data_IF_819740276620
#
_entry.id   IF_819740276620
#
_cell.length_a   1.000
_cell.length_b   1.000
_cell.length_c   1.000
_cell.angle_alpha   90.00
_cell.angle_beta   90.00
_cell.angle_gamma   90.00
#
_symmetry.space_group_name_H-M   'P 1'
#
loop_
_entity.id
_entity.type
_entity.pdbx_description
1 polymer ?
#
# COMPACT_ATOMS: atom_id res chain seq x y z
N UNK A 1 43.07 -1.10 17.24
CA UNK A 1 41.90 -0.19 17.86
C UNK A 1 41.16 0.35 16.74
N UNK A 2 41.67 1.91 15.97
CA UNK A 2 41.35 2.34 15.14
C UNK A 2 40.77 1.77 14.47
N UNK A 3 41.23 0.56 13.82
CA UNK A 3 41.01 0.07 12.44
C UNK A 3 39.53 -0.73 12.47
N UNK A 4 39.10 -0.95 13.66
CA UNK A 4 38.03 -1.72 13.93
C UNK A 4 36.95 -1.05 13.60
N UNK A 5 36.69 0.39 14.54
CA UNK A 5 36.01 1.29 14.73
C UNK A 5 35.81 2.01 13.04
N UNK A 6 37.03 1.84 12.34
CA UNK A 6 36.51 2.56 10.84
C UNK A 6 36.29 1.40 10.18
N UNK A 7 36.46 0.33 10.28
CA UNK A 7 35.79 -0.86 9.32
C UNK A 7 34.22 -1.16 9.75
N UNK A 8 34.10 -0.33 10.77
CA UNK A 8 32.71 -0.51 11.37
C UNK A 8 31.71 0.43 10.62
N UNK A 9 32.09 1.69 10.25
CA UNK A 9 31.63 2.69 9.29
C UNK A 9 31.16 2.31 8.10
N UNK A 10 31.97 1.49 7.95
CA UNK A 10 31.90 1.12 5.93
C UNK A 10 31.24 0.44 5.62
N UNK A 11 30.56 -0.37 6.82
CA UNK A 11 29.30 -1.51 6.56
C UNK A 11 29.31 -2.92 6.62
N UNK A 12 31.08 -3.25 6.33
CA UNK A 12 31.40 -4.39 5.43
C UNK A 12 30.77 -5.61 6.17
N UNK A 13 30.76 -6.99 5.53
CA UNK A 13 30.34 -8.04 6.86
C UNK A 13 30.64 -8.05 7.75
N UNK A 14 30.85 -8.89 9.16
CA UNK A 14 31.70 -9.60 10.11
C UNK A 14 33.06 -10.48 9.92
N UNK A 15 32.59 -11.56 8.78
CA UNK A 15 33.16 -12.04 8.11
C UNK A 15 34.73 -11.46 7.41
N UNK A 16 34.44 -10.16 6.61
CA UNK A 16 35.14 -9.36 5.82
C UNK A 16 35.91 -8.71 6.66
N UNK A 17 35.07 -7.99 7.89
CA UNK A 17 36.21 -7.24 9.10
C UNK A 17 36.82 -8.12 9.15
N UNK A 18 36.51 -9.72 9.98
CA UNK A 18 37.43 -10.47 10.22
C UNK A 18 39.09 -10.77 9.47
N UNK A 19 38.25 -11.09 8.55
CA UNK A 19 39.21 -11.30 7.13
C UNK A 19 40.78 -10.10 7.02
N UNK A 20 40.10 -8.97 7.34
CA UNK A 20 41.03 -8.04 7.38
C UNK A 20 41.89 -7.81 8.44
N UNK A 21 41.33 -8.33 9.57
CA UNK A 21 41.61 -7.79 10.59
C UNK A 21 42.80 -9.29 11.32
N UNK A 22 42.85 -10.09 10.20
CA UNK A 22 43.39 -12.11 10.58
C UNK A 22 42.54 -12.45 11.51
N UNK A 23 41.57 -12.14 11.84
CA UNK A 23 40.68 -12.54 13.02
C UNK A 23 39.59 -13.58 12.62
N UNK A 24 39.16 -14.21 13.57
CA UNK A 24 37.65 -15.63 13.10
C UNK A 24 36.27 -13.87 13.16
N UNK A 25 35.41 -13.95 12.22
CA UNK A 25 34.58 -13.34 12.90
C UNK A 25 34.02 -13.17 14.02
N UNK A 26 33.63 -13.97 15.04
CA UNK A 26 33.30 -14.19 16.14
C UNK A 26 34.06 -13.60 17.08
N UNK A 27 35.96 -13.51 17.27
CA UNK A 27 36.53 -12.87 17.60
C UNK A 27 36.29 -11.12 17.33
N UNK A 28 36.35 -10.45 16.50
CA UNK A 28 35.91 -9.42 15.70
C UNK A 28 34.94 -8.97 16.35
N UNK A 29 33.32 -9.66 16.34
CA UNK A 29 32.31 -9.04 16.79
C UNK A 29 32.27 -9.09 18.56
N UNK A 30 33.18 -9.99 19.08
CA UNK A 30 33.37 -10.10 20.57
C UNK A 30 34.06 -8.38 21.12
N UNK A 31 35.14 -8.16 20.44
CA UNK A 31 36.11 -7.24 20.79
C UNK A 31 35.26 -6.43 19.91
N UNK A 32 34.56 -5.97 19.24
CA UNK A 32 33.78 -4.29 19.00
C UNK A 32 32.71 -4.49 20.43
N UNK A 33 31.78 -5.73 20.89
CA UNK A 33 31.10 -5.35 21.92
C UNK A 33 32.16 -5.19 23.09
N UNK A 34 32.99 -5.79 23.54
CA UNK A 34 33.90 -5.23 24.79
C UNK A 34 34.34 -3.72 24.23
N UNK A 35 34.24 -3.28 23.33
CA UNK A 35 34.48 -1.55 23.09
C UNK A 35 33.73 -1.09 22.91
N UNK A 36 32.32 -1.10 23.26
CA UNK A 36 30.95 -0.55 23.23
C UNK A 36 31.08 0.15 21.81
N UNK A 37 31.12 -0.42 21.03
CA UNK A 37 31.15 0.04 19.19
C UNK A 37 29.76 0.42 18.76
N UNK A 38 28.61 -0.32 19.54
CA UNK A 38 27.34 -0.19 19.47
C UNK A 38 26.69 -1.46 18.32
N UNK A 39 25.92 -1.61 17.88
CA UNK A 39 25.22 -2.75 17.23
C UNK A 39 25.75 -2.12 15.96
N UNK A 40 26.38 -3.18 14.75
CA UNK A 40 26.83 -2.72 13.83
C UNK A 40 25.55 -2.37 12.71
N UNK A 41 25.93 -1.17 11.76
CA UNK A 41 24.52 -0.74 11.07
C UNK A 41 24.05 -1.87 10.22
N UNK A 42 23.17 -1.98 10.10
CA UNK A 42 22.47 -3.11 9.19
C UNK A 42 22.41 -2.30 7.58
N UNK A 43 23.60 -3.07 7.10
CA UNK A 43 23.73 -2.24 5.81
C UNK A 43 23.55 -3.44 4.45
N UNK A 44 23.23 -4.69 4.82
CA UNK A 44 23.10 -5.60 3.73
C UNK A 44 22.16 -6.14 3.71
N UNK A 45 21.50 -6.74 2.74
CA UNK A 45 20.41 -6.79 1.75
C UNK A 45 20.49 -8.44 1.87
N UNK A 46 20.54 -9.26 3.53
CA UNK A 46 20.08 -10.39 3.91
C UNK A 46 19.02 -11.51 3.58
N UNK A 47 18.13 -10.56 2.94
CA UNK A 47 16.67 -11.36 2.67
C UNK A 47 16.67 -12.00 1.53
N UNK A 48 17.07 -13.79 2.04
CA UNK A 48 17.13 -14.89 0.62
C UNK A 48 15.77 -14.72 -0.11
N UNK A 49 14.90 -14.75 0.48
CA UNK A 49 13.87 -13.92 -0.44
C UNK A 49 14.46 -13.12 -1.00
N UNK A 50 14.44 -11.87 -1.09
CA UNK A 50 15.45 -10.92 -2.12
C UNK A 50 15.72 -11.18 -2.91
N UNK A 51 17.04 -11.74 -2.57
CA UNK A 51 17.87 -12.46 -3.79
C UNK A 51 17.06 -14.06 -4.48
N UNK A 52 16.20 -14.42 -4.03
CA UNK A 52 15.26 -15.34 -4.97
C UNK A 52 14.73 -14.77 -6.12
N UNK A 53 13.73 -13.03 -5.34
CA UNK A 53 12.85 -12.34 -6.19
C UNK A 53 14.22 -11.98 -7.33
N UNK A 54 15.34 -11.34 -6.98
CA UNK A 54 16.15 -10.96 -8.40
C UNK A 54 16.15 -11.51 -8.94
N UNK A 55 16.46 -12.90 -8.52
CA UNK A 55 17.00 -14.23 -9.56
C UNK A 55 15.96 -14.49 -10.22
N UNK A 56 15.03 -14.30 -9.92
CA UNK A 56 13.42 -14.63 -10.45
C UNK A 56 13.44 -13.87 -11.89
N UNK A 57 13.39 -12.61 -11.64
CA UNK A 57 13.25 -11.42 -11.97
C UNK A 57 14.14 -10.96 -13.34
N UNK A 58 15.21 -11.71 -13.43
CA UNK A 58 16.26 -11.72 -14.41
C UNK A 58 16.07 -11.37 -15.98
N UNK A 59 14.91 -11.91 -16.22
CA UNK A 59 13.76 -11.34 -17.46
C UNK A 59 13.22 -9.79 -17.42
N UNK A 60 13.26 -9.33 -16.66
CA UNK A 60 12.73 -8.18 -16.49
C UNK A 60 11.38 -7.67 -16.66
N UNK A 61 10.51 -9.01 -16.51
CA UNK A 61 9.23 -9.20 -16.97
C UNK A 61 8.63 -8.46 -15.59
N UNK A 62 7.82 -7.15 -15.52
CA UNK A 62 6.91 -6.82 -14.49
C UNK A 62 6.14 -8.39 -13.81
N UNK A 63 6.27 -8.38 -13.11
CA UNK A 63 5.33 -9.16 -11.68
C UNK A 63 4.25 -9.01 -10.72
N UNK A 64 3.40 -9.49 -10.48
CA UNK A 64 2.28 -9.37 -9.56
C UNK A 64 2.86 -9.74 -7.90
N UNK A 65 2.15 -9.25 -6.88
CA UNK A 65 2.96 -9.83 -6.14
C UNK A 65 2.38 -11.51 -5.71
N UNK A 66 1.15 -11.77 -6.61
CA UNK A 66 0.49 -13.14 -6.35
C UNK A 66 1.57 -13.93 -6.98
N UNK A 67 2.01 -13.54 -8.45
CA UNK A 67 2.94 -14.80 -8.94
C UNK A 67 4.08 -15.17 -8.45
N UNK A 68 4.94 -13.81 -7.78
CA UNK A 68 5.54 -13.86 -6.72
C UNK A 68 5.81 -14.30 -5.66
N UNK A 69 4.87 -14.70 -4.81
CA UNK A 69 4.49 -15.60 -4.12
C UNK A 69 4.66 -16.99 -4.49
N UNK A 70 3.87 -17.45 -5.34
CA UNK A 70 3.42 -18.48 -5.95
C UNK A 70 5.09 -19.05 -6.48
N UNK A 71 5.86 -18.29 -7.00
CA UNK A 71 7.37 -18.47 -7.23
C UNK A 71 8.41 -18.64 -5.92
N UNK A 72 8.00 -18.30 -5.34
CA UNK A 72 9.21 -17.91 -4.19
C UNK A 72 8.87 -18.95 -2.94
N UNK A 73 7.73 -19.35 -2.93
CA UNK A 73 6.63 -19.76 -1.78
C UNK A 73 6.93 -19.28 -0.33
N UNK A 74 6.91 -17.86 -0.60
CA UNK A 74 7.19 -16.73 0.22
C UNK A 74 5.90 -16.35 0.87
N UNK A 75 5.58 -15.74 1.93
CA UNK A 75 4.12 -14.88 2.38
C UNK A 75 3.81 -13.46 1.44
N UNK A 76 2.64 -13.90 1.44
CA UNK A 76 2.75 -12.11 0.43
C UNK A 76 2.66 -10.75 0.90
N UNK A 77 2.67 -11.23 2.74
CA UNK A 77 2.77 -9.89 3.46
C UNK A 77 4.42 -9.55 3.52
N UNK A 78 5.22 -10.79 3.31
CA UNK A 78 6.80 -10.72 3.45
C UNK A 78 6.98 -9.57 1.56
N UNK A 79 6.50 -10.27 0.64
CA UNK A 79 7.03 -10.04 -0.43
C UNK A 79 6.43 -8.77 -0.67
N UNK A 80 5.01 -8.19 0.06
CA UNK A 80 4.72 -6.68 -0.54
C UNK A 80 5.14 -5.70 0.74
N UNK A 81 6.23 -6.00 1.68
CA UNK A 81 6.91 -5.01 2.46
C UNK A 81 8.54 -5.09 1.69
N UNK A 82 8.65 -6.08 1.29
CA UNK A 82 9.75 -6.46 1.01
C UNK A 82 10.24 -5.23 -0.53
N UNK A 83 8.90 -5.29 -1.12
CA UNK A 83 8.91 -4.59 -2.50
C UNK A 83 8.44 -2.91 -2.28
N UNK A 84 7.80 -2.69 -1.19
CA UNK A 84 8.04 -1.22 -0.68
C UNK A 84 9.00 -0.54 -0.21
N UNK A 85 9.84 -1.68 0.69
CA UNK A 85 11.47 -0.81 1.18
C UNK A 85 12.42 -1.07 0.07
N UNK A 86 12.63 -1.86 -0.62
CA UNK A 86 13.68 -1.97 -1.92
C UNK A 86 13.13 -0.62 -3.15
N UNK A 87 11.91 -0.37 -3.23
CA UNK A 87 11.50 0.31 -4.06
C UNK A 87 11.71 2.37 -3.91
N UNK A 88 11.51 2.15 -2.38
CA UNK A 88 12.15 3.41 -1.70
C UNK A 88 13.80 3.74 -1.43
N UNK A 89 13.98 1.96 -1.50
CA UNK A 89 15.52 2.28 -1.60
C UNK A 89 16.18 2.20 -3.09
N UNK A 90 15.00 2.91 -4.34
CA UNK A 90 15.59 2.51 -5.47
C UNK A 90 15.94 1.20 -6.14
N UNK A 91 16.22 0.12 -5.70
CA UNK A 91 16.41 -1.41 -5.83
C UNK A 91 15.51 -2.00 -6.86
N UNK A 92 14.36 -1.53 -6.81
CA UNK A 92 12.99 -1.85 -7.84
C UNK A 92 12.11 -0.83 -7.83
N UNK A 93 11.02 -1.29 -9.15
CA UNK A 93 10.44 -0.11 -9.45
C UNK A 93 9.07 -0.65 -10.06
N UNK A 94 7.90 -0.28 -9.90
CA UNK A 94 6.38 -0.27 -10.53
C UNK A 94 6.86 -0.20 -12.41
N UNK A 95 6.95 -1.82 -12.72
CA UNK A 95 7.34 -1.67 -14.01
C UNK A 95 5.74 -1.48 -15.08
N UNK A 96 4.70 -2.01 -14.75
CA UNK A 96 3.15 -1.81 -15.21
C UNK A 96 2.15 -2.26 -13.87
N UNK A 97 1.06 -1.32 -14.43
CA UNK A 97 -0.13 -1.72 -13.32
C UNK A 97 -1.27 -2.84 -13.45
N UNK A 98 -1.71 -3.68 -13.11
CA UNK A 98 -2.56 -4.28 -13.39
C UNK A 98 -4.18 -3.52 -13.10
N UNK A 99 -4.70 -3.93 -13.61
CA UNK A 99 -6.15 -2.91 -13.39
C UNK A 99 -7.00 -4.00 -13.30
N UNK A 100 -7.60 -3.40 -11.76
CA UNK A 100 -8.55 -3.91 -10.95
C UNK A 100 -10.04 -3.74 -11.47
N UNK A 101 -11.18 -4.41 -11.74
CA UNK A 101 -12.49 -4.32 -11.76
C UNK A 101 -13.20 -3.04 -10.46
N UNK A 102 -12.45 -3.76 -8.97
CA UNK A 102 -13.02 -3.21 -8.18
C UNK A 102 -11.77 -2.38 -7.31
N UNK A 103 -11.48 -1.51 -6.92
CA UNK A 103 -10.60 -0.96 -6.33
C UNK A 103 -9.43 -0.17 -6.89
N UNK A 104 -8.49 0.24 -6.30
CA UNK A 104 -7.29 0.57 -6.68
C UNK A 104 -6.95 -0.65 -7.53
N UNK A 105 -5.35 0.03 -8.79
CA UNK A 105 -5.21 -0.66 -9.96
C UNK A 105 -3.81 -1.49 -8.38
N UNK A 106 -3.30 -2.36 -9.24
CA UNK A 106 -2.29 -3.19 -8.32
C UNK A 106 -1.06 -3.17 -9.15
N UNK A 107 0.29 -2.61 -8.48
CA UNK A 107 1.29 -2.65 -8.80
C UNK A 107 2.18 -3.46 -9.56
N UNK A 108 2.62 -3.66 -10.74
CA UNK A 108 3.31 -5.09 -10.90
C UNK A 108 5.31 -4.65 -11.02
N UNK A 109 5.69 -5.49 -10.30
CA UNK A 109 6.95 -5.06 -9.61
C UNK A 109 7.99 -5.60 -10.47
N UNK A 110 9.42 -4.70 -10.90
CA UNK A 110 10.44 -5.12 -11.70
C UNK A 110 11.31 -5.15 -10.36
N UNK A 111 11.93 -6.07 -9.96
CA UNK A 111 13.23 -5.98 -8.77
C UNK A 111 13.96 -5.60 -9.10
N UNK A 112 14.63 -4.89 -10.01
CA UNK A 112 15.73 -3.66 -10.47
C UNK A 112 15.32 -2.44 -10.18
N UNK A 113 16.77 -1.56 -10.17
CA UNK A 113 16.32 -0.12 -10.47
C UNK A 113 15.83 0.34 -11.68
N UNK A 114 14.96 1.50 -11.37
CA UNK A 114 14.03 1.62 -13.08
C UNK A 114 13.41 2.91 -12.63
N UNK A 115 12.86 3.38 -13.95
CA UNK A 115 11.18 4.80 -13.95
C UNK A 115 10.25 3.66 -13.59
N UNK A 116 9.48 4.46 -12.60
CA UNK A 116 8.13 4.03 -12.07
C UNK A 116 7.13 4.26 -13.41
N UNK A 117 6.01 2.84 -13.60
CA UNK A 117 5.48 3.38 -14.73
C UNK A 117 3.86 3.77 -14.32
N UNK A 118 3.41 5.28 -15.17
CA UNK A 118 2.72 6.22 -14.22
C UNK A 118 1.24 5.43 -14.22
N UNK A 119 1.10 5.90 -12.69
CA UNK A 119 -0.54 4.92 -12.23
C UNK A 119 -1.17 5.14 -13.10
N UNK A 120 -2.32 4.44 -13.40
CA UNK A 120 -3.65 4.58 -14.44
C UNK A 120 -4.49 5.13 -13.50
N UNK A 121 -5.28 6.00 -14.25
CA UNK A 121 -6.36 6.58 -13.84
C UNK A 121 -7.55 6.24 -12.87
N UNK A 122 -8.09 6.04 -12.13
CA UNK A 122 -8.65 5.33 -10.99
C UNK A 122 -10.55 6.63 -11.69
N UNK A 123 -11.44 6.15 -11.72
CA UNK A 123 -12.21 7.21 -11.86
C UNK A 123 -12.35 7.35 -10.24
N UNK A 124 -13.09 8.40 -9.74
CA UNK A 124 -12.80 9.31 -8.23
C UNK A 124 -14.07 8.63 -7.87
N UNK A 125 -14.50 8.37 -6.48
CA UNK A 125 -15.97 8.15 -6.08
C UNK A 125 -17.01 8.78 -6.61
N UNK A 126 -17.02 10.04 -6.86
CA UNK A 126 -18.03 10.96 -7.54
C UNK A 126 -18.68 10.42 -8.66
N UNK A 127 -17.24 10.86 -9.75
CA UNK A 127 -17.45 10.12 -11.14
C UNK A 127 -18.02 9.00 -11.18
N UNK A 128 -18.08 8.14 -10.27
CA UNK A 128 -18.11 6.51 -10.71
C UNK A 128 -20.32 6.57 -9.75
N UNK A 129 -20.16 7.37 -9.00
CA UNK A 129 -21.39 7.38 -8.71
C UNK A 129 -22.24 8.38 -9.50
N UNK A 130 -21.97 9.36 -10.24
CA UNK A 130 -22.26 10.33 -11.68
C UNK A 130 -22.40 9.21 -12.76
N UNK A 131 -21.94 8.56 -13.40
CA UNK A 131 -21.90 7.68 -14.02
C UNK A 131 -22.79 6.48 -13.90
N UNK A 132 -23.05 5.90 -12.64
CA UNK A 132 -24.24 5.03 -12.05
C UNK A 132 -25.69 5.59 -12.17
N UNK A 133 -25.68 7.09 -12.00
CA UNK A 133 -27.13 7.69 -11.98
C UNK A 133 -27.23 8.16 -13.47
N UNK A 134 -25.88 8.12 -14.74
CA UNK A 134 -26.61 8.22 -16.16
C UNK A 134 -27.04 7.17 -16.62
N UNK A 135 -26.14 5.96 -16.52
CA UNK A 135 -26.56 4.73 -16.56
C UNK A 135 -28.25 4.74 -16.35
N UNK A 136 -28.61 4.73 -14.82
CA UNK A 136 -29.83 4.33 -14.43
C UNK A 136 -31.16 5.37 -14.87
N UNK A 137 -30.78 6.57 -15.53
CA UNK A 137 -31.35 7.65 -15.97
C UNK A 137 -31.80 6.98 -17.32
N UNK A 138 -31.06 6.21 -17.89
CA UNK A 138 -31.09 5.45 -19.09
C UNK A 138 -31.99 4.27 -19.51
N UNK A 139 -31.70 3.49 -18.38
CA UNK A 139 -31.68 1.87 -18.21
C UNK A 139 -33.04 2.11 -17.37
N UNK A 140 -33.35 2.66 -16.82
CA UNK A 140 -34.48 2.72 -15.70
C UNK A 140 -34.89 4.24 -15.33
N UNK A 141 -35.71 4.96 -15.50
CA UNK A 141 -36.32 6.24 -15.09
C UNK A 141 -37.16 6.17 -14.44
N UNK A 142 -37.97 5.20 -13.95
CA UNK A 142 -38.84 5.33 -12.78
C UNK A 142 -37.59 5.44 -11.29
N UNK A 143 -36.94 4.56 -11.56
CA UNK A 143 -35.71 4.28 -10.34
C UNK A 143 -35.22 5.68 -10.02
N UNK A 144 -34.90 5.89 -11.61
CA UNK A 144 -34.01 7.57 -11.06
C UNK A 144 -35.01 8.28 -10.23
N UNK A 145 -35.92 8.65 -10.68
CA UNK A 145 -36.77 9.62 -10.43
C UNK A 145 -37.06 9.39 -8.92
N UNK A 146 -37.30 7.91 -8.73
CA UNK A 146 -37.71 8.03 -6.86
C UNK A 146 -36.60 8.20 -6.01
N UNK A 147 -35.26 8.30 -6.74
CA UNK A 147 -34.28 8.15 -6.32
C UNK A 147 -34.14 9.93 -5.48
N UNK A 148 -33.71 10.61 -7.04
CA UNK A 148 -34.29 12.05 -7.11
C UNK A 148 -34.83 12.40 -6.18
N UNK A 149 -36.30 12.73 -5.77
CA UNK A 149 -37.36 12.89 -5.17
C UNK A 149 -36.95 12.27 -3.61
N UNK A 150 -36.90 11.80 -3.19
CA UNK A 150 -36.25 10.87 -1.89
C UNK A 150 -35.04 11.52 -1.56
N UNK A 151 -33.79 12.00 -2.60
CA UNK A 151 -33.07 12.88 -2.17
C UNK A 151 -33.26 14.46 -1.67
N UNK A 152 -34.21 14.46 -2.56
CA UNK A 152 -34.35 16.20 -2.83
C UNK A 152 -35.38 15.91 -1.18
N UNK A 153 -36.12 15.11 -0.57
CA UNK A 153 -36.93 15.19 0.08
C UNK A 153 -36.03 15.40 1.53
N UNK A 154 -35.10 14.36 1.85
CA UNK A 154 -34.47 14.24 2.73
C UNK A 154 -33.15 15.67 3.07
N UNK A 155 -33.03 16.51 1.70
CA UNK A 155 -32.27 17.69 2.03
C UNK A 155 -33.31 18.85 2.51
N UNK A 156 -34.67 18.52 1.98
CA UNK A 156 -36.18 20.10 2.42
C UNK A 156 -35.49 19.44 3.95
N UNK A 157 -35.99 18.33 4.58
CA UNK A 157 -36.40 17.79 5.70
C UNK A 157 -34.57 18.27 6.69
N UNK A 158 -33.68 18.32 5.99
CA UNK A 158 -32.42 18.64 6.94
C UNK A 158 -32.04 20.33 7.13
N UNK A 159 -33.00 21.00 6.09
CA UNK A 159 -32.97 22.19 6.08
C UNK A 159 -34.04 22.68 6.72
N UNK A 160 -35.12 22.31 7.65
CA UNK A 160 -35.85 22.11 8.04
C UNK A 160 -37.05 22.57 7.30
N UNK A 161 -37.30 22.26 5.76
CA UNK A 161 -38.16 22.72 5.34
C UNK A 161 -39.23 21.52 5.06
N UNK A 162 -39.02 20.92 5.82
CA UNK A 162 -40.95 19.90 5.92
C UNK A 162 -41.30 20.50 6.14
N UNK A 163 -42.40 19.79 5.34
CA UNK A 163 -43.92 20.06 5.44
C UNK A 163 -44.82 20.11 7.25
N UNK A 164 -45.03 20.53 7.82
CA UNK A 164 -45.46 20.48 9.39
C UNK A 164 -46.19 19.75 8.84
N UNK A 165 -46.80 18.66 9.42
CA UNK A 165 -47.74 17.73 9.72
C UNK A 165 -48.76 18.45 10.39
N UNK A 166 -49.79 18.15 9.61
CA UNK A 166 -51.12 18.82 10.05
C UNK A 166 -51.33 18.30 11.41
N UNK A 167 -52.23 19.82 12.62
CA UNK A 167 -52.31 19.90 13.70
C UNK A 167 -53.17 18.37 14.26
N UNK A 168 -53.90 18.59 13.41
CA UNK A 168 -55.22 17.15 13.76
C UNK A 168 -54.43 15.54 13.39
N UNK A 169 -53.44 15.10 12.42
CA UNK A 169 -52.97 14.30 12.06
C UNK A 169 -51.45 14.27 13.49
N UNK A 170 -51.10 15.47 14.10
CA UNK A 170 -49.92 15.23 14.92
C UNK A 170 -50.75 14.54 16.49
N UNK A 171 -51.94 15.06 16.37
CA UNK A 171 -52.64 15.12 17.81
C UNK A 171 -52.94 13.27 18.03
N UNK A 172 -53.96 12.94 16.80
CA UNK A 172 -54.44 11.40 16.41
C UNK A 172 -53.04 10.75 16.61
N UNK A 173 -51.97 11.04 16.18
CA UNK A 173 -50.79 9.87 16.24
C UNK A 173 -49.95 10.17 17.29
N UNK A 174 -49.79 11.23 18.24
CA UNK A 174 -49.41 10.95 19.63
C UNK A 174 -47.85 11.84 19.07
N UNK A 175 -47.50 12.47 18.06
CA UNK A 175 -46.21 13.01 17.99
C UNK A 175 -46.47 14.61 18.52
N UNK A 176 -45.96 14.51 19.86
CA UNK A 176 -46.05 16.25 20.18
C UNK A 176 -44.87 17.45 19.44
N UNK A 177 -45.95 18.44 19.65
CA UNK A 177 -44.82 19.19 19.08
C UNK A 177 -44.06 19.52 19.84
N UNK A 178 -42.78 18.99 19.56
CA UNK A 178 -41.19 19.49 20.42
C UNK A 178 -41.21 20.67 19.98
N UNK A 179 -41.43 21.63 21.01
CA UNK A 179 -41.26 22.99 21.15
C UNK A 179 -39.69 23.45 21.34
#
# INVERSE_FOLDING_TARGET
MAQLAALMKTGTSWRAIGAHLHRTKDAAQMKAAELKLGPKPYTGNKSPVWSLIVKIGQDKQPRSVHELVKMTRATRVCIDRLMKERHEAGLAHVGDWLRSRRGPPKPLWVPFPGKDAPKPYVATPSERACARMRRMKEEDPLRYKAIIARCSLRRRLKKGLGAKQHAVVQALFGMGVSV
#
